data_IF_820832601140
#
_entry.id   IF_820832601140
#
_cell.length_a   1.000
_cell.length_b   1.000
_cell.length_c   1.000
_cell.angle_alpha   90.00
_cell.angle_beta   90.00
_cell.angle_gamma   90.00
#
_symmetry.space_group_name_H-M   'P 1'
#
loop_
_entity.id
_entity.type
_entity.pdbx_description
1 polymer ?
#
# COMPACT_ATOMS: atom_id res chain seq x y z
N UNK A 1 6.92 10.63 -18.59
CA UNK A 1 5.45 10.01 -18.78
C UNK A 1 5.66 9.53 -20.94
N UNK A 2 6.24 8.88 -20.55
CA UNK A 2 6.60 8.21 -22.04
C UNK A 2 5.76 7.52 -22.57
N UNK A 3 5.24 6.46 -21.11
CA UNK A 3 4.30 5.33 -21.52
C UNK A 3 3.32 5.53 -22.31
N UNK A 4 2.43 7.10 -22.68
CA UNK A 4 1.15 6.93 -23.21
C UNK A 4 1.69 8.05 -24.29
N UNK A 5 2.88 8.54 -24.32
CA UNK A 5 3.74 8.84 -25.42
C UNK A 5 2.94 9.04 -26.82
N UNK A 6 2.91 7.57 -27.12
CA UNK A 6 2.63 7.11 -28.45
C UNK A 6 1.02 7.70 -28.96
N UNK A 7 0.24 8.21 -27.98
CA UNK A 7 -1.69 8.12 -27.90
C UNK A 7 -1.84 9.99 -28.45
N UNK A 8 -2.47 9.74 -29.72
CA UNK A 8 -2.95 11.18 -30.05
C UNK A 8 -3.79 11.76 -29.65
N UNK A 9 -3.52 13.31 -28.81
CA UNK A 9 -4.36 13.89 -27.59
C UNK A 9 -5.59 13.96 -28.47
N UNK A 10 -6.41 13.19 -27.85
CA UNK A 10 -7.76 12.65 -28.76
C UNK A 10 -9.30 12.41 -27.44
N UNK A 11 -10.37 12.66 -27.55
CA UNK A 11 -11.25 11.97 -26.87
C UNK A 11 -11.57 10.81 -26.54
N UNK A 12 -11.28 9.70 -28.09
CA UNK A 12 -11.45 8.35 -28.36
C UNK A 12 -9.93 7.93 -27.43
N UNK A 13 -8.60 8.74 -27.18
CA UNK A 13 -7.93 7.83 -26.86
C UNK A 13 -7.52 7.44 -25.51
N UNK A 14 -8.41 8.64 -24.51
CA UNK A 14 -8.38 8.90 -23.27
C UNK A 14 -8.45 7.66 -22.34
N UNK A 15 -9.51 6.66 -22.67
CA UNK A 15 -9.64 5.45 -21.96
C UNK A 15 -8.29 4.46 -22.23
N UNK A 16 -7.81 4.22 -23.19
CA UNK A 16 -6.85 3.71 -23.37
C UNK A 16 -5.72 3.81 -22.78
N UNK A 17 -5.25 5.47 -22.91
CA UNK A 17 -4.29 6.27 -22.24
C UNK A 17 -4.59 6.02 -20.51
N UNK A 18 -5.45 6.36 -20.11
CA UNK A 18 -5.63 6.14 -18.82
C UNK A 18 -5.35 4.42 -18.00
N UNK A 19 -5.67 3.37 -19.27
CA UNK A 19 -5.88 1.97 -18.62
C UNK A 19 -4.00 1.68 -18.78
N UNK A 20 -3.07 2.11 -20.09
CA UNK A 20 -1.92 2.19 -19.82
C UNK A 20 -1.14 2.48 -18.90
N UNK A 21 -1.18 3.65 -18.16
CA UNK A 21 -1.27 4.38 -16.95
C UNK A 21 -1.60 3.39 -16.02
N UNK A 22 -2.38 2.84 -15.75
CA UNK A 22 -3.26 2.00 -14.76
C UNK A 22 -1.77 0.74 -14.73
N UNK A 23 -2.08 0.29 -15.92
CA UNK A 23 -1.02 -0.96 -16.03
C UNK A 23 0.09 -0.67 -15.41
N UNK A 24 0.75 0.55 -15.73
CA UNK A 24 2.41 0.64 -15.73
C UNK A 24 2.36 1.28 -13.98
N UNK A 25 1.74 1.79 -13.79
CA UNK A 25 1.59 2.55 -12.17
C UNK A 25 0.63 2.69 -10.87
N UNK A 26 -0.18 1.46 -11.58
CA UNK A 26 -1.53 1.36 -10.31
C UNK A 26 -0.63 0.20 -9.69
N UNK A 27 -0.35 0.63 -7.94
CA UNK A 27 0.54 -0.07 -7.30
C UNK A 27 -0.94 0.40 -5.80
N UNK A 28 -1.91 -0.70 -6.13
CA UNK A 28 -3.22 -0.30 -5.05
C UNK A 28 -2.76 -1.10 -3.78
N UNK A 29 -1.73 -1.60 -3.88
CA UNK A 29 -1.09 -2.69 -2.60
C UNK A 29 -0.05 -1.46 -1.77
N UNK A 30 0.52 -0.66 -2.47
CA UNK A 30 1.18 0.53 -1.65
C UNK A 30 0.43 1.68 -1.04
N UNK A 31 -0.81 2.03 -1.77
CA UNK A 31 -1.77 2.97 -1.80
C UNK A 31 -2.74 2.58 -0.47
N UNK A 32 -2.87 1.58 -0.50
CA UNK A 32 -3.74 0.43 0.88
C UNK A 32 -2.50 0.65 1.90
N UNK A 33 -1.31 -0.01 2.28
CA UNK A 33 -0.26 0.05 3.03
C UNK A 33 -0.15 1.54 3.28
N UNK A 34 -0.14 2.65 2.33
CA UNK A 34 0.07 4.32 3.08
C UNK A 34 -0.88 4.03 4.06
N UNK A 35 -2.15 3.95 3.89
CA UNK A 35 -3.76 4.43 4.73
C UNK A 35 -3.36 3.23 5.65
N UNK A 36 -3.07 2.14 5.78
CA UNK A 36 -2.60 1.39 7.37
C UNK A 36 -1.63 1.98 8.21
N UNK A 37 -0.16 2.90 7.07
CA UNK A 37 0.16 3.28 8.22
C UNK A 37 0.30 4.72 8.62
N UNK A 38 -0.20 5.15 7.84
CA UNK A 38 -1.05 6.51 8.39
C UNK A 38 -1.96 6.71 9.53
N UNK A 39 -2.95 5.34 9.69
CA UNK A 39 -3.60 5.17 10.67
C UNK A 39 -2.74 4.53 12.09
N UNK A 40 -1.68 4.09 11.95
CA UNK A 40 -0.78 3.80 12.73
C UNK A 40 0.08 4.56 13.36
N UNK A 41 -0.10 5.92 12.50
CA UNK A 41 0.89 7.38 13.03
C UNK A 41 0.07 7.98 13.86
N UNK A 42 -0.88 7.78 13.78
CA UNK A 42 -2.32 8.51 14.11
C UNK A 42 -1.49 8.79 15.39
N UNK A 43 -1.05 9.98 16.20
CA UNK A 43 -0.72 10.71 17.66
C UNK A 43 -1.76 9.99 18.41
N UNK A 44 -1.43 9.60 19.51
CA UNK A 44 -2.57 9.77 20.89
C UNK A 44 -3.10 11.17 20.80
N UNK A 45 -4.30 11.68 21.34
CA UNK A 45 -4.78 12.71 21.38
C UNK A 45 -4.54 12.64 23.26
N UNK A 46 -3.95 14.01 23.42
CA UNK A 46 -3.45 14.50 25.06
C UNK A 46 -4.17 15.59 25.67
N UNK A 47 -5.17 16.24 24.92
CA UNK A 47 -5.86 17.16 25.52
C UNK A 47 -6.90 16.94 25.00
N UNK A 48 -8.03 16.29 25.18
CA UNK A 48 -9.68 16.58 24.29
C UNK A 48 -10.59 18.30 24.44
N UNK A 49 -10.71 17.97 23.64
CA UNK A 49 -11.10 19.56 22.79
C UNK A 49 -11.62 19.32 21.85
N UNK A 50 -13.17 20.08 21.49
CA UNK A 50 -14.06 19.72 20.60
C UNK A 50 -13.71 19.53 19.21
N UNK A 51 -12.82 20.49 18.81
CA UNK A 51 -12.24 20.92 17.65
C UNK A 51 -10.53 19.79 18.09
N UNK A 52 -10.00 19.16 18.90
CA UNK A 52 -9.24 18.09 18.72
C UNK A 52 -10.07 17.20 17.96
N UNK A 53 -11.41 16.65 18.62
CA UNK A 53 -11.89 15.57 18.26
C UNK A 53 -12.11 15.42 16.85
N UNK A 54 -13.03 16.85 16.51
CA UNK A 54 -13.41 16.59 15.25
C UNK A 54 -11.92 16.78 13.63
N UNK A 55 -10.96 17.15 14.60
CA UNK A 55 -9.69 16.44 13.53
C UNK A 55 -9.14 15.51 13.64
N UNK A 56 -9.17 14.63 14.59
CA UNK A 56 -9.15 13.45 14.76
C UNK A 56 -10.12 12.46 14.03
N UNK A 57 -11.03 12.76 14.45
CA UNK A 57 -12.26 11.71 13.63
C UNK A 57 -12.17 12.37 11.93
N UNK A 58 -12.11 13.69 11.56
CA UNK A 58 -11.91 13.88 10.50
C UNK A 58 -10.96 13.20 9.29
N UNK A 59 -9.78 13.04 9.95
CA UNK A 59 -8.24 12.04 9.83
C UNK A 59 -8.64 10.59 9.91
N UNK A 60 -9.30 9.83 11.11
CA UNK A 60 -9.53 8.67 10.75
C UNK A 60 -10.35 8.35 9.82
N UNK A 61 -11.56 9.38 9.54
CA UNK A 61 -12.64 8.86 8.09
C UNK A 61 -11.81 9.30 6.82
N UNK A 62 -11.15 9.48 6.86
CA UNK A 62 -10.01 10.36 5.58
C UNK A 62 -9.67 8.77 5.43
N UNK A 63 -9.09 8.44 6.00
CA UNK A 63 -7.82 6.92 5.83
C UNK A 63 -8.91 5.56 5.17
N UNK A 64 -10.26 5.79 6.27
CA UNK A 64 -11.31 4.40 6.22
C UNK A 64 -11.93 4.87 4.87
N UNK A 65 -12.35 5.87 4.60
CA UNK A 65 -13.05 6.30 3.22
C UNK A 65 -12.18 5.77 2.16
N UNK A 66 -11.12 6.17 1.79
CA UNK A 66 -9.76 5.86 1.07
C UNK A 66 -9.69 4.10 0.79
N UNK A 67 -9.83 3.18 2.15
CA UNK A 67 -9.60 1.75 2.24
C UNK A 67 -10.92 1.43 1.70
N UNK A 68 -12.14 2.13 2.06
CA UNK A 68 -13.23 1.51 1.58
C UNK A 68 -13.75 1.89 0.47
N UNK A 69 -12.95 3.10 -0.45
CA UNK A 69 -13.12 2.97 -1.74
C UNK A 69 -12.76 2.22 -2.85
N UNK A 70 -11.30 1.19 -1.80
CA UNK A 70 -10.70 0.47 -2.84
C UNK A 70 -10.54 -1.11 -2.50
N UNK A 71 -11.82 -1.32 -1.82
CA UNK A 71 -12.71 -2.56 -1.76
C UNK A 71 -12.16 -3.02 -0.41
N UNK A 72 -11.57 -2.77 0.79
CA UNK A 72 -10.81 -2.54 1.92
C UNK A 72 -11.16 -2.20 3.04
N UNK A 73 -12.80 -2.09 3.16
CA UNK A 73 -13.43 -1.51 4.55
C UNK A 73 -13.15 -1.87 5.65
N UNK A 74 -12.48 -1.50 6.55
CA UNK A 74 -11.91 -1.91 7.88
C UNK A 74 -13.23 -2.19 9.08
N UNK A 75 -14.49 -1.72 8.60
CA UNK A 75 -15.56 -1.93 9.69
C UNK A 75 -16.38 -2.81 8.98
N UNK A 76 -16.44 -3.25 7.73
CA UNK A 76 -16.92 -4.69 7.33
C UNK A 76 -16.18 -5.70 6.88
N UNK A 77 -15.12 -5.48 7.64
CA UNK A 77 -14.18 -7.18 7.41
C UNK A 77 -13.22 -7.37 6.23
N UNK A 78 -13.03 -6.32 5.40
CA UNK A 78 -12.93 -6.34 4.30
C UNK A 78 -10.92 -6.38 4.05
N UNK A 79 -10.50 -5.43 4.53
CA UNK A 79 -9.15 -5.18 5.55
C UNK A 79 -8.76 -6.47 6.44
N UNK A 80 -7.97 -7.36 6.01
CA UNK A 80 -7.70 -8.51 6.52
C UNK A 80 -6.83 -8.29 7.48
N UNK A 81 -6.31 -9.27 8.17
CA UNK A 81 -4.96 -8.97 9.27
C UNK A 81 -3.74 -9.33 8.74
N UNK A 82 -3.91 -9.73 7.69
CA UNK A 82 -2.04 -10.08 6.88
C UNK A 82 -2.32 -8.97 6.21
N UNK A 83 -2.51 -8.13 5.69
CA UNK A 83 -2.50 -7.07 4.94
C UNK A 83 -2.07 -5.64 5.83
N UNK A 84 -2.74 -6.17 7.05
CA UNK A 84 -2.46 -4.53 7.80
C UNK A 84 -1.02 -5.18 8.90
N UNK A 85 -1.08 -6.67 9.32
CA UNK A 85 0.66 -6.76 9.44
C UNK A 85 1.63 -6.84 8.59
N UNK A 86 1.38 -7.39 7.37
CA UNK A 86 2.26 -6.94 6.42
C UNK A 86 2.93 -5.34 5.92
N UNK A 87 1.63 -4.20 6.08
CA UNK A 87 2.59 -3.31 5.66
C UNK A 87 3.07 -2.75 7.41
N UNK A 88 2.38 -3.05 8.28
CA UNK A 88 3.35 -2.69 9.86
C UNK A 88 5.12 -3.19 9.59
N UNK A 89 5.31 -4.65 9.22
CA UNK A 89 6.14 -5.25 8.79
C UNK A 89 7.11 -4.93 7.87
N UNK A 90 6.66 -4.24 7.02
CA UNK A 90 7.20 -3.46 5.80
C UNK A 90 7.60 -2.11 6.15
N UNK A 91 6.91 -1.49 6.92
CA UNK A 91 7.10 -0.13 7.29
C UNK A 91 8.42 -0.32 8.41
N UNK A 92 8.76 -1.51 9.45
CA UNK A 92 10.08 -1.89 10.08
C UNK A 92 10.57 -2.18 9.40
N UNK A 93 11.13 -2.14 8.52
CA UNK A 93 12.23 -3.11 7.35
C UNK A 93 12.93 -1.84 6.84
N UNK A 94 14.45 -1.46 6.12
CA UNK A 94 15.14 -0.65 5.64
C UNK A 94 14.29 -0.79 4.07
N UNK A 95 14.37 0.69 3.28
CA UNK A 95 13.92 0.66 1.97
C UNK A 95 14.36 -0.25 1.10
N UNK A 96 16.12 -0.43 1.31
CA UNK A 96 16.20 -1.27 0.76
C UNK A 96 15.77 -2.78 0.71
N UNK A 97 15.75 -3.63 1.59
CA UNK A 97 15.22 -4.84 2.22
C UNK A 97 13.07 -4.92 0.98
N UNK A 98 12.52 -3.52 1.50
CA UNK A 98 11.32 -3.72 0.61
C UNK A 98 11.58 -3.65 -0.71
N UNK A 99 12.76 -2.76 -1.19
CA UNK A 99 13.21 -3.15 -2.63
C UNK A 99 13.33 -4.38 -3.18
N UNK A 100 13.97 -4.82 -2.40
CA UNK A 100 14.61 -6.27 -2.65
C UNK A 100 13.28 -7.22 -2.83
N UNK A 101 11.98 -7.12 -1.53
CA UNK A 101 10.85 -7.84 -2.01
C UNK A 101 10.37 -7.30 -3.27
N UNK A 102 9.94 -6.43 -3.45
CA UNK A 102 9.14 -5.53 -4.63
C UNK A 102 9.66 -6.58 -6.09
N UNK A 103 11.07 -6.34 -6.31
CA UNK A 103 11.82 -7.31 -7.03
C UNK A 103 11.65 -8.73 -7.66
N UNK A 104 11.88 -9.39 -6.53
CA UNK A 104 11.60 -10.98 -5.78
C UNK A 104 9.85 -11.16 -6.31
N UNK A 105 9.11 -10.18 -5.75
CA UNK A 105 7.31 -10.70 -6.36
C UNK A 105 7.47 -10.58 -7.85
N UNK A 106 7.69 -9.34 -8.26
CA UNK A 106 7.98 -9.18 -9.82
C UNK A 106 8.23 -10.39 -10.51
N UNK A 107 9.59 -10.59 -9.71
CA UNK A 107 10.06 -11.58 -11.02
C UNK A 107 9.27 -12.85 -10.39
N UNK A 108 8.77 -13.33 -9.49
CA UNK A 108 8.19 -14.94 -8.90
C UNK A 108 6.51 -14.66 -8.74
N UNK A 109 5.73 -14.20 -9.96
CA UNK A 109 4.40 -13.77 -10.09
C UNK A 109 3.56 -15.09 -9.57
N UNK A 110 3.87 -16.52 -9.27
CA UNK A 110 3.47 -17.37 -8.50
C UNK A 110 3.11 -16.98 -6.99
N UNK A 111 4.03 -16.60 -6.55
CA UNK A 111 4.40 -16.14 -4.70
C UNK A 111 3.23 -15.28 -4.64
N UNK A 112 2.09 -15.56 -3.50
CA UNK A 112 1.62 -14.44 -2.52
C UNK A 112 1.96 -13.59 -2.66
N UNK A 113 2.06 -11.86 -2.61
CA UNK A 113 2.00 -10.92 -1.85
C UNK A 113 1.25 -10.65 -0.76
N UNK A 114 2.02 -11.24 -0.21
CA UNK A 114 1.21 -11.80 1.69
C UNK A 114 2.54 -11.95 2.76
N UNK A 115 1.95 -11.65 3.94
CA UNK A 115 2.58 -11.61 5.12
C UNK A 115 3.59 -12.58 5.20
N UNK A 116 3.51 -14.00 5.17
CA UNK A 116 3.43 -15.66 5.19
C UNK A 116 4.91 -15.28 4.44
N UNK A 117 4.94 -14.61 3.17
CA UNK A 117 5.80 -14.64 1.85
C UNK A 117 7.03 -14.19 1.87
N UNK A 118 6.55 -13.33 2.73
CA UNK A 118 7.40 -11.53 3.05
C UNK A 118 8.36 -11.97 4.35
N UNK A 119 8.03 -12.85 5.45
CA UNK A 119 8.70 -13.30 6.30
C UNK A 119 9.29 -13.86 5.96
N UNK A 120 9.07 -15.77 5.13
CA UNK A 120 9.99 -16.14 4.52
C UNK A 120 11.19 -15.57 3.37
N UNK A 121 10.70 -15.12 2.90
CA UNK A 121 11.66 -13.52 2.25
C UNK A 121 13.00 -13.08 3.20
N UNK A 122 12.39 -12.24 4.02
CA UNK A 122 13.07 -12.03 5.44
C UNK A 122 14.32 -12.62 5.72
N UNK A 123 13.82 -14.13 6.22
CA UNK A 123 14.34 -14.97 6.53
C UNK A 123 15.45 -15.57 5.66
N UNK A 124 14.95 -15.78 4.78
CA UNK A 124 16.10 -16.27 3.47
C UNK A 124 17.30 -14.73 3.76
N UNK A 125 16.88 -13.89 3.59
CA UNK A 125 17.87 -12.56 3.33
C UNK A 125 18.65 -12.92 4.42
N UNK A 126 18.09 -12.77 5.36
CA UNK A 126 19.13 -13.09 6.70
C UNK A 126 20.27 -14.22 6.42
N UNK A 127 19.96 -15.52 6.20
CA UNK A 127 20.58 -16.67 5.60
C UNK A 127 21.87 -16.11 4.55
N UNK A 128 21.48 -15.40 3.59
CA UNK A 128 22.72 -15.18 2.87
C UNK A 128 23.71 -13.86 2.96
N UNK A 129 22.77 -12.91 4.30
CA UNK A 129 23.82 -11.68 4.75
C UNK A 129 25.14 -12.46 5.68
N UNK A 130 24.59 -13.51 6.35
CA UNK A 130 25.47 -14.34 7.67
C UNK A 130 26.20 -15.19 6.66
N UNK A 131 26.29 -15.33 5.16
CA UNK A 131 27.40 -16.44 4.50
C UNK A 131 28.33 -15.13 3.72
#
# INVERSE_FOLDING_TARGET
>A
LDVISGFSITATNYPEAVKTLRERFDRADLIIQHHIIQLAEIKKMTEPSPTGLRKLYDKLMLHFRALRAMGKDPINGQLTTDEIFLALTQKAMSSELNKKWEEFIESNTSTPANLESFLEFVRKQIDIEEK
#
